data_IF_228397743260
#
_entry.id   IF_228397743260
#
_cell.length_a   1.000
_cell.length_b   1.000
_cell.length_c   1.000
_cell.angle_alpha   90.00
_cell.angle_beta   90.00
_cell.angle_gamma   90.00
#
_symmetry.space_group_name_H-M   'P 1'
#
loop_
_entity.id
_entity.type
_entity.pdbx_description
1 polymer ?
#
# COMPACT_ATOMS: atom_id res chain seq x y z
N UNK A 1 -20.36 3.38 18.41
CA UNK A 1 -19.09 2.91 18.39
C UNK A 1 -18.21 1.94 19.56
N UNK A 2 -19.02 2.00 20.58
CA UNK A 2 -18.62 0.69 21.42
C UNK A 2 -17.25 1.49 22.20
N UNK A 3 -16.99 2.95 22.46
CA UNK A 3 -15.91 3.89 22.97
C UNK A 3 -16.79 4.57 24.16
N UNK A 4 -15.61 4.36 25.16
CA UNK A 4 -16.38 5.13 26.31
C UNK A 4 -16.26 6.85 25.67
N UNK A 5 -17.06 7.28 25.74
CA UNK A 5 -17.36 8.74 25.61
C UNK A 5 -16.35 10.03 26.65
N UNK A 6 -16.73 9.30 28.08
CA UNK A 6 -15.70 10.56 29.18
C UNK A 6 -14.49 10.78 28.61
N UNK A 7 -13.95 9.95 27.62
CA UNK A 7 -12.09 10.35 27.50
C UNK A 7 -12.15 10.16 26.44
N UNK A 8 -13.16 10.74 25.29
CA UNK A 8 -13.04 11.24 23.83
C UNK A 8 -13.25 12.82 24.08
N UNK A 9 -12.39 13.47 23.21
CA UNK A 9 -12.49 15.07 23.33
C UNK A 9 -13.56 15.59 22.84
N UNK A 10 -14.45 16.19 23.54
CA UNK A 10 -15.83 16.92 23.02
C UNK A 10 -15.07 18.34 22.19
N UNK A 11 -16.16 18.37 21.23
CA UNK A 11 -15.55 20.02 20.63
C UNK A 11 -16.56 20.85 21.21
N UNK A 12 -16.23 22.10 21.67
CA UNK A 12 -16.53 23.13 22.28
C UNK A 12 -17.13 23.78 21.58
N UNK A 13 -18.57 24.29 21.11
CA UNK A 13 -19.37 25.08 20.15
C UNK A 13 -18.68 26.34 20.25
N UNK A 14 -18.36 26.99 21.36
CA UNK A 14 -18.04 28.80 21.08
C UNK A 14 -16.96 28.57 19.93
N UNK A 15 -16.10 27.15 19.62
CA UNK A 15 -14.60 27.38 19.21
C UNK A 15 -15.04 26.92 17.97
N UNK A 16 -16.00 25.66 17.61
CA UNK A 16 -16.18 24.88 16.08
C UNK A 16 -17.64 25.13 15.69
N UNK A 17 -18.80 25.82 16.48
CA UNK A 17 -19.98 25.74 15.94
C UNK A 17 -20.66 24.68 15.27
N UNK A 18 -20.10 23.50 16.22
CA UNK A 18 -21.02 22.12 15.53
C UNK A 18 -21.64 21.45 16.61
N UNK A 19 -22.48 22.33 17.42
CA UNK A 19 -23.11 21.89 18.42
C UNK A 19 -22.24 21.38 19.63
N UNK A 20 -23.76 21.22 20.88
CA UNK A 20 -23.19 20.34 22.21
C UNK A 20 -22.64 19.47 22.18
N UNK A 21 -22.62 18.63 20.75
CA UNK A 21 -22.45 17.04 21.13
C UNK A 21 -21.57 16.46 20.15
N UNK A 22 -20.56 17.01 19.67
CA UNK A 22 -19.37 17.27 18.53
C UNK A 22 -18.34 16.80 19.13
N UNK A 23 -17.63 15.51 18.22
CA UNK A 23 -16.40 15.02 18.68
C UNK A 23 -15.35 14.82 17.67
N UNK A 24 -14.08 14.86 17.94
CA UNK A 24 -13.07 14.47 17.12
C UNK A 24 -12.97 13.15 16.01
N UNK A 25 -12.87 12.66 15.48
CA UNK A 25 -12.44 11.59 14.84
C UNK A 25 -11.91 12.08 13.07
N UNK A 26 -11.61 10.27 12.67
CA UNK A 26 -11.20 10.50 12.03
C UNK A 26 -11.00 8.89 10.83
N UNK A 27 -11.27 9.30 9.76
CA UNK A 27 -11.31 7.48 8.88
C UNK A 27 -10.27 6.63 9.02
N UNK A 28 -10.43 5.46 9.06
CA UNK A 28 -9.21 4.80 9.48
C UNK A 28 -8.74 4.60 8.67
N UNK A 29 -9.00 4.45 7.33
CA UNK A 29 -8.35 4.16 5.76
C UNK A 29 -7.22 5.35 5.91
N UNK A 30 -7.31 6.54 5.95
CA UNK A 30 -6.17 7.77 5.94
C UNK A 30 -5.31 7.22 7.29
N UNK A 31 -5.38 6.50 8.17
CA UNK A 31 -4.40 6.25 9.20
C UNK A 31 -3.34 5.05 8.92
N UNK A 32 -4.12 4.34 8.21
CA UNK A 32 -2.98 3.00 7.24
C UNK A 32 -2.43 3.36 6.39
N UNK A 33 -3.35 4.84 5.24
CA UNK A 33 -2.21 5.46 4.23
C UNK A 33 -1.06 6.47 4.62
N UNK A 34 -1.32 6.75 5.88
CA UNK A 34 -0.37 7.98 6.66
C UNK A 34 1.13 6.53 6.88
N UNK A 35 0.13 5.63 7.14
CA UNK A 35 1.69 4.06 8.29
C UNK A 35 1.94 3.87 6.86
N UNK A 36 1.53 3.87 5.77
CA UNK A 36 2.18 3.01 4.71
C UNK A 36 3.60 4.25 3.77
N UNK A 37 2.71 5.34 4.04
CA UNK A 37 3.83 6.55 3.54
C UNK A 37 4.93 6.63 4.61
N UNK A 38 4.29 6.26 5.48
CA UNK A 38 5.29 6.16 7.01
C UNK A 38 6.39 5.30 6.71
N UNK A 39 5.97 3.87 6.56
CA UNK A 39 7.12 2.82 6.27
C UNK A 39 7.86 2.88 5.08
N UNK A 40 7.20 3.44 3.71
CA UNK A 40 7.82 4.12 2.79
C UNK A 40 8.78 4.74 3.32
N UNK A 41 8.77 6.05 3.86
CA UNK A 41 9.84 6.59 4.07
C UNK A 41 11.02 6.17 4.88
N UNK A 42 10.79 5.61 5.74
CA UNK A 42 11.32 4.57 6.47
C UNK A 42 12.59 3.80 5.56
N UNK A 43 11.88 3.13 4.88
CA UNK A 43 12.09 1.95 3.83
C UNK A 43 13.32 3.38 2.82
N UNK A 44 13.22 4.52 2.59
CA UNK A 44 14.20 5.52 1.99
C UNK A 44 14.95 6.08 2.96
N UNK A 45 14.67 6.02 4.62
CA UNK A 45 15.97 7.21 5.66
C UNK A 45 16.68 7.57 4.70
N UNK A 46 17.75 7.13 3.81
CA UNK A 46 18.79 8.29 3.24
C UNK A 46 18.46 8.94 2.13
N UNK A 47 17.41 8.82 1.05
CA UNK A 47 16.78 9.95 0.48
C UNK A 47 15.83 10.79 1.10
N UNK A 48 15.12 10.60 2.05
CA UNK A 48 14.64 11.60 2.96
C UNK A 48 15.04 12.67 3.71
N UNK A 49 16.54 12.17 3.84
CA UNK A 49 17.36 12.93 4.39
C UNK A 49 17.49 12.57 6.18
N UNK A 50 17.17 11.22 6.83
CA UNK A 50 16.96 10.67 7.81
C UNK A 50 18.39 9.83 7.81
N UNK A 51 19.54 10.88 7.83
CA UNK A 51 20.95 10.42 8.06
C UNK A 51 21.07 8.79 7.48
N UNK A 52 21.86 9.10 6.29
CA UNK A 52 23.29 8.01 5.76
C UNK A 52 22.28 7.13 4.86
N UNK A 53 23.61 7.95 3.60
CA UNK A 53 23.79 7.18 2.69
C UNK A 53 23.26 7.79 1.37
N UNK A 54 24.24 7.37 -0.12
CA UNK A 54 24.04 7.99 -1.04
C UNK A 54 22.89 7.25 -2.28
N UNK A 55 21.88 7.34 -2.70
CA UNK A 55 21.02 6.92 -3.51
C UNK A 55 20.96 6.99 -4.89
N UNK A 56 22.11 7.24 -5.90
CA UNK A 56 22.10 7.90 -6.75
C UNK A 56 22.10 6.96 -8.00
N UNK A 57 21.28 5.67 -7.66
CA UNK A 57 20.99 5.07 -8.74
C UNK A 57 19.91 4.16 -7.71
N UNK A 58 18.64 4.13 -8.24
CA UNK A 58 17.58 3.52 -7.87
C UNK A 58 17.98 1.53 -7.92
N UNK A 59 17.70 0.88 -6.78
CA UNK A 59 18.04 -0.69 -6.88
C UNK A 59 16.51 -1.26 -7.71
N UNK A 60 16.95 -2.25 -7.91
CA UNK A 60 15.73 -3.12 -8.15
C UNK A 60 14.66 -3.65 -6.83
N UNK A 61 15.58 -3.76 -5.91
CA UNK A 61 14.83 -3.76 -4.60
C UNK A 61 13.90 -2.39 -4.37
N UNK A 62 14.52 -1.29 -4.77
CA UNK A 62 13.77 0.00 -4.72
C UNK A 62 12.17 -0.05 -5.90
N UNK A 63 12.82 -0.55 -6.85
CA UNK A 63 11.58 -0.63 -7.51
C UNK A 63 10.50 -1.82 -7.06
N UNK A 64 10.81 -2.49 -6.52
CA UNK A 64 10.29 -3.74 -5.25
C UNK A 64 9.19 -3.12 -4.61
N UNK A 65 10.08 -2.37 -3.55
CA UNK A 65 9.13 -1.72 -2.52
C UNK A 65 8.30 -0.83 -3.11
N UNK A 66 9.06 0.08 -4.01
CA UNK A 66 7.97 0.79 -4.69
C UNK A 66 6.55 0.38 -5.55
N UNK A 67 7.01 -0.60 -5.72
CA UNK A 67 5.46 -1.08 -6.22
C UNK A 67 4.65 -2.08 -5.84
N UNK A 68 5.18 -2.73 -4.56
CA UNK A 68 4.74 -2.73 -3.39
C UNK A 68 3.58 -1.61 -2.56
N UNK A 69 4.39 -0.91 -2.43
CA UNK A 69 3.74 0.38 -1.80
C UNK A 69 3.04 0.81 -2.15
N UNK A 70 2.67 0.85 -3.90
CA UNK A 70 1.40 1.33 -4.61
C UNK A 70 0.52 0.64 -4.98
N UNK A 71 0.54 -0.79 -4.57
CA UNK A 71 -0.25 -2.16 -4.74
C UNK A 71 -1.01 -1.99 -3.23
N UNK A 72 -0.37 -1.46 -2.33
CA UNK A 72 -1.06 -1.42 -0.72
C UNK A 72 -1.71 -0.53 -0.94
N UNK A 73 -1.63 0.55 -1.66
CA UNK A 73 -2.14 1.76 -1.36
C UNK A 73 -3.29 1.87 -2.13
N UNK A 74 -2.93 1.06 -3.14
CA UNK A 74 -4.24 0.72 -3.77
C UNK A 74 -5.40 -0.12 -3.28
N UNK A 75 -4.74 -1.50 -2.64
CA UNK A 75 -5.58 -1.94 -1.71
C UNK A 75 -6.53 -1.23 -0.70
N UNK A 76 -5.49 -0.16 0.27
CA UNK A 76 -6.25 0.63 0.75
C UNK A 76 -7.35 1.28 0.68
N UNK A 77 -7.18 2.08 -0.76
CA UNK A 77 -8.45 2.75 -1.13
C UNK A 77 -9.22 2.20 -1.77
N UNK A 78 -8.78 0.76 -2.04
CA UNK A 78 -10.31 -0.25 -2.85
C UNK A 78 -10.97 -0.92 -1.91
N UNK A 79 -10.57 -0.90 -0.51
CA UNK A 79 -10.77 -1.94 0.50
C UNK A 79 -12.18 -1.80 1.03
N UNK A 80 -13.30 -0.72 0.43
CA UNK A 80 -13.82 0.02 1.33
C UNK A 80 -14.42 0.22 2.98
N UNK A 81 -12.83 0.72 3.35
CA UNK A 81 -12.65 0.90 4.78
C UNK A 81 -13.38 1.97 5.34
N UNK A 82 -14.50 2.31 6.00
CA UNK A 82 -14.98 3.36 5.82
C UNK A 82 -15.48 3.70 7.84
N UNK A 83 -14.28 2.54 8.35
CA UNK A 83 -14.02 2.41 9.99
C UNK A 83 -13.75 3.86 10.72
N UNK A 84 -14.23 4.00 11.41
CA UNK A 84 -14.15 5.21 12.28
C UNK A 84 -13.43 5.26 13.17
N UNK A 85 -12.53 5.95 13.66
CA UNK A 85 -11.52 6.36 14.43
C UNK A 85 -12.22 7.22 15.56
N UNK A 86 -11.82 7.52 17.06
CA UNK A 86 -12.22 8.37 17.22
C UNK A 86 -10.76 8.61 18.49
N UNK A 87 -10.33 10.04 19.00
CA UNK A 87 -9.56 10.20 19.81
C UNK A 87 -9.83 10.00 21.20
N UNK A 88 -8.40 9.87 22.11
CA UNK A 88 -8.71 9.75 23.36
C UNK A 88 -7.81 10.76 24.23
N UNK A 89 -7.80 11.54 25.48
CA UNK A 89 -7.30 11.96 26.43
C UNK A 89 -6.55 11.00 27.17
N UNK A 90 -5.03 10.77 26.49
CA UNK A 90 -4.41 9.85 27.62
C UNK A 90 -3.54 10.22 28.15
N UNK A 91 -3.24 9.61 29.64
CA UNK A 91 -2.40 10.05 30.74
C UNK A 91 -0.77 10.50 30.19
N UNK A 92 -0.57 11.66 30.33
CA UNK A 92 0.91 11.95 30.23
C UNK A 92 1.30 12.48 29.13
N UNK A 93 0.02 12.84 28.20
CA UNK A 93 0.08 13.03 26.78
C UNK A 93 -0.31 14.55 26.51
N UNK A 94 0.32 15.55 26.06
CA UNK A 94 -0.21 17.26 25.58
C UNK A 94 -1.45 17.40 25.07
N UNK A 95 -2.07 16.35 23.63
CA UNK A 95 -2.90 16.46 23.28
C UNK A 95 -3.56 14.76 23.03
N UNK A 96 -5.08 14.99 22.66
CA UNK A 96 -5.59 13.61 22.38
C UNK A 96 -5.01 12.96 21.80
N UNK A 97 -5.08 11.70 21.72
CA UNK A 97 -4.21 10.26 20.84
C UNK A 97 -5.59 9.82 20.27
N UNK A 98 -5.29 9.04 19.08
CA UNK A 98 -5.71 8.17 18.01
C UNK A 98 -6.31 6.98 18.88
N UNK A 99 -7.29 6.38 18.96
CA UNK A 99 -7.69 5.18 19.41
C UNK A 99 -7.74 3.81 18.27
N UNK A 100 -6.07 3.16 18.00
CA UNK A 100 -6.05 2.65 17.47
C UNK A 100 -6.96 1.28 17.19
N UNK A 101 -7.76 0.90 18.14
CA UNK A 101 -8.34 -0.43 18.79
C UNK A 101 -9.49 -0.30 18.22
N UNK A 102 -10.11 -0.34 17.03
CA UNK A 102 -10.85 0.14 15.57
C UNK A 102 -11.79 -1.39 15.54
N UNK A 103 -13.25 -1.20 16.02
CA UNK A 103 -13.46 -2.42 15.68
C UNK A 103 -14.12 -2.77 14.44
N UNK A 104 -13.22 -3.09 13.74
CA UNK A 104 -13.73 -3.61 12.32
C UNK A 104 -14.07 -5.00 12.45
N UNK A 105 -14.42 -4.84 11.30
CA UNK A 105 -15.33 -6.09 10.50
C UNK A 105 -14.60 -6.95 9.42
N UNK A 106 -13.69 -7.62 9.97
CA UNK A 106 -12.55 -8.74 8.82
C UNK A 106 -13.59 -9.88 8.62
N UNK A 107 -12.97 -9.88 6.92
CA UNK A 107 -13.11 -11.71 7.21
C UNK A 107 -12.46 -12.57 7.35
N UNK A 108 -13.12 -13.89 7.66
CA UNK A 108 -12.81 -14.68 8.34
C UNK A 108 -11.40 -15.51 7.71
N UNK A 109 -10.23 -14.73 8.38
CA UNK A 109 -8.81 -14.82 7.51
C UNK A 109 -8.22 -16.44 7.32
N UNK A 110 -8.99 -17.23 8.25
CA UNK A 110 -8.75 -18.70 8.53
C UNK A 110 -9.58 -19.56 7.60
N UNK A 111 -10.41 -19.51 7.50
CA UNK A 111 -11.10 -20.14 6.53
C UNK A 111 -10.76 -19.22 5.29
N UNK A 112 -10.71 -18.47 4.87
CA UNK A 112 -9.35 -18.14 3.68
C UNK A 112 -8.33 -19.04 3.78
N UNK A 113 -7.28 -18.71 4.34
CA UNK A 113 -6.29 -19.43 4.22
C UNK A 113 -6.52 -20.88 4.24
N UNK A 114 -7.42 -21.56 4.73
CA UNK A 114 -7.67 -23.10 4.30
C UNK A 114 -8.05 -23.43 3.27
N UNK A 115 -8.94 -22.66 2.23
CA UNK A 115 -9.53 -22.90 1.06
C UNK A 115 -8.05 -22.88 0.13
N UNK A 116 -7.46 -21.26 0.39
CA UNK A 116 -5.76 -21.49 -0.37
C UNK A 116 -4.86 -22.24 -0.10
N UNK A 117 -4.79 -23.33 0.71
CA UNK A 117 -3.77 -24.15 0.66
C UNK A 117 -4.37 -25.08 -0.09
N UNK A 118 -5.80 -25.67 0.88
CA UNK A 118 -6.51 -26.82 -0.31
C UNK A 118 -6.63 -26.88 -1.77
N UNK A 119 -6.83 -25.53 -2.12
CA UNK A 119 -6.79 -25.29 -3.55
C UNK A 119 -5.86 -24.34 -4.32
N UNK A 120 -4.75 -23.94 -3.75
CA UNK A 120 -3.73 -23.79 -4.15
C UNK A 120 -2.46 -24.83 -5.16
N UNK A 121 -2.10 -23.79 -5.99
CA UNK A 121 -0.70 -24.81 -7.14
C UNK A 121 -0.09 -25.35 -6.67
N UNK A 122 0.14 -26.55 -6.91
CA UNK A 122 1.86 -26.91 -6.37
C UNK A 122 3.04 -25.59 -6.93
N UNK A 123 3.22 -25.56 -6.11
CA UNK A 123 4.55 -24.38 -6.74
C UNK A 123 5.60 -24.82 -7.58
N UNK A 124 5.98 -25.90 -7.21
CA UNK A 124 7.51 -26.77 -7.54
C UNK A 124 6.90 -27.74 -8.85
N UNK A 125 5.48 -27.89 -8.78
CA UNK A 125 5.15 -28.56 -10.64
C UNK A 125 5.08 -27.26 -11.36
N UNK A 126 4.33 -26.47 -10.78
CA UNK A 126 4.42 -25.11 -11.73
C UNK A 126 5.40 -24.35 -12.31
N UNK A 127 6.46 -23.78 -11.14
CA UNK A 127 7.59 -23.48 -11.87
C UNK A 127 8.63 -24.79 -13.09
N UNK A 128 8.21 -25.97 -12.43
CA UNK A 128 8.67 -27.41 -13.71
C UNK A 128 7.93 -26.98 -14.97
N UNK A 129 6.68 -27.29 -14.83
CA UNK A 129 6.12 -27.34 -15.88
C UNK A 129 5.80 -25.69 -16.71
N UNK A 130 5.22 -24.74 -16.28
CA UNK A 130 5.20 -23.05 -16.54
C UNK A 130 6.63 -22.66 -17.32
N UNK A 131 8.03 -23.61 -17.29
CA UNK A 131 8.24 -22.57 -18.15
C UNK A 131 8.64 -22.44 -19.52
N UNK A 132 8.54 -20.77 -19.69
CA UNK A 132 8.53 -20.76 -21.14
C UNK A 132 8.88 -21.53 -22.61
N UNK A 133 9.84 -22.37 -22.24
CA UNK A 133 10.90 -23.16 -23.17
C UNK A 133 10.00 -24.19 -23.69
N UNK A 134 9.42 -25.01 -22.70
CA UNK A 134 8.54 -26.01 -22.80
C UNK A 134 7.20 -25.46 -23.28
N UNK A 135 7.09 -24.28 -23.78
CA UNK A 135 5.47 -23.62 -24.35
C UNK A 135 6.21 -22.42 -25.69
N UNK A 136 6.51 -23.43 -27.26
CA UNK A 136 6.92 -22.95 -28.20
C UNK A 136 5.57 -21.69 -28.68
N UNK A 137 6.32 -20.80 -29.37
CA UNK A 137 4.98 -19.87 -29.55
C UNK A 137 3.42 -19.39 -28.95
N UNK A 138 3.72 -19.36 -27.67
CA UNK A 138 3.20 -18.08 -27.14
C UNK A 138 3.21 -16.73 -27.32
N UNK A 139 2.38 -16.50 -27.07
CA UNK A 139 2.00 -14.20 -27.66
C UNK A 139 2.60 -13.86 -26.31
N UNK A 140 3.11 -12.72 -26.57
CA UNK A 140 3.79 -12.01 -24.98
C UNK A 140 3.30 -10.63 -25.47
N UNK A 141 3.12 -10.76 -24.00
CA UNK A 141 3.27 -8.67 -23.96
C UNK A 141 4.68 -8.15 -24.01
N UNK A 142 4.33 -6.38 -24.41
CA UNK A 142 5.77 -6.48 -24.55
C UNK A 142 6.01 -5.68 -22.99
N UNK A 143 7.72 -5.71 -22.88
CA UNK A 143 7.76 -5.23 -21.66
C UNK A 143 7.99 -3.18 -21.66
N UNK A 144 7.85 -3.18 -20.43
CA UNK A 144 7.42 -1.72 -20.04
C UNK A 144 9.13 -1.10 -20.55
N UNK A 145 9.21 0.53 -20.70
CA UNK A 145 10.36 1.13 -20.83
C UNK A 145 11.17 1.06 -20.10
N UNK A 146 10.79 1.11 -18.59
CA UNK A 146 11.65 1.06 -17.38
C UNK A 146 12.55 0.05 -17.14
N UNK A 147 12.37 -0.99 -17.23
CA UNK A 147 12.84 -2.20 -17.46
C UNK A 147 14.20 -2.37 -18.29
N UNK A 148 13.97 -1.54 -19.55
CA UNK A 148 15.09 -1.68 -20.78
C UNK A 148 16.09 -0.22 -19.92
N UNK A 149 15.21 0.49 -19.71
CA UNK A 149 16.24 1.82 -18.95
C UNK A 149 16.73 0.67 -17.97
N UNK A 150 16.87 0.13 -17.31
CA UNK A 150 17.21 -0.29 -16.18
C UNK A 150 18.68 -1.30 -16.36
N UNK A 151 18.40 -1.99 -17.34
CA UNK A 151 19.76 -2.64 -17.97
C UNK A 151 19.85 -2.36 -19.01
N UNK A 152 20.37 -1.08 -19.21
CA UNK A 152 21.06 0.07 -20.17
C UNK A 152 21.04 -0.49 -21.24
N UNK A 153 19.75 -1.30 -21.64
CA UNK A 153 19.43 -2.04 -22.79
C UNK A 153 18.06 -1.06 -24.11
N UNK A 154 18.56 -1.19 -25.08
CA UNK A 154 17.78 -0.42 -25.96
C UNK A 154 16.13 -1.33 -26.08
N UNK A 155 14.96 -0.47 -25.45
CA UNK A 155 13.81 -1.45 -25.52
C UNK A 155 13.77 -2.09 -27.20
N UNK A 156 13.40 -2.92 -27.11
CA UNK A 156 13.12 -3.48 -29.02
C UNK A 156 12.02 -2.39 -29.24
N UNK A 157 10.88 -2.06 -28.45
CA UNK A 157 9.19 -1.41 -29.13
C UNK A 157 9.49 -0.12 -29.61
N UNK A 158 10.80 0.45 -29.17
CA UNK A 158 11.41 1.99 -29.64
C UNK A 158 12.05 1.71 -31.40
N UNK A 159 12.40 0.66 -31.54
CA UNK A 159 13.29 0.66 -32.68
C UNK A 159 12.66 0.38 -33.92
N UNK A 160 13.05 1.34 -34.62
CA UNK A 160 11.97 1.73 -36.24
C UNK A 160 10.89 2.11 -36.49
N UNK A 161 10.77 3.16 -34.91
CA UNK A 161 9.17 3.49 -34.63
C UNK A 161 8.06 2.17 -34.82
N UNK A 162 8.64 0.94 -34.13
CA UNK A 162 7.44 0.02 -33.59
C UNK A 162 7.02 0.52 -32.63
N UNK A 163 5.67 0.26 -32.68
CA UNK A 163 4.65 0.06 -31.32
C UNK A 163 4.60 0.90 -30.30
N UNK A 164 4.95 2.41 -30.62
CA UNK A 164 5.40 3.38 -29.15
C UNK A 164 4.44 3.65 -28.50
N UNK A 165 2.95 2.84 -29.02
CA UNK A 165 1.34 3.14 -28.33
C UNK A 165 1.46 1.90 -27.14
N UNK A 166 2.00 1.06 -27.70
CA UNK A 166 1.86 -0.14 -26.38
C UNK A 166 2.78 -0.60 -25.68
N UNK A 167 3.43 0.21 -25.33
CA UNK A 167 4.11 0.40 -24.04
C UNK A 167 3.49 0.65 -22.87
N UNK A 168 3.66 -0.70 -21.59
CA UNK A 168 3.53 -1.10 -20.35
C UNK A 168 4.00 -0.13 -19.47
N UNK A 169 3.02 1.20 -19.47
CA UNK A 169 3.82 2.04 -18.53
C UNK A 169 2.79 1.99 -17.44
N UNK A 170 3.26 1.69 -16.25
CA UNK A 170 2.89 1.29 -14.73
C UNK A 170 2.55 2.86 -14.97
N UNK A 171 1.31 3.30 -15.09
CA UNK A 171 0.44 4.44 -14.85
C UNK A 171 0.66 4.58 -13.11
#
# INVERSE_FOLDING_TARGET
MGKDPSTVPKLDDTDWGLGDDAYVGAFDVYHQIHCLNTLRQNAYRGYYHLTTRNHSVMGLPEIHINHCVDILLQALQCSGNVNFMTYHWVAGQEYPQPDMSINRQCMNFEKLSAFRKENGLDLDKYVRVMKKSLHPGVKERHQSDAYYYWYNETNPNHINGANSGEDFNMK
#
